data_IF_439408445603
#
_entry.id   IF_439408445603
#
_cell.length_a   1.000
_cell.length_b   1.000
_cell.length_c   1.000
_cell.angle_alpha   90.00
_cell.angle_beta   90.00
_cell.angle_gamma   90.00
#
_symmetry.space_group_name_H-M   'P 1'
#
loop_
_entity.id
_entity.type
_entity.pdbx_description
1 polymer ?
#
# COMPACT_ATOMS: atom_id res chain seq x y z
N UNK A 1 25.38 7.94 -33.85
CA UNK A 1 24.36 7.14 -34.25
C UNK A 1 23.25 7.36 -35.73
N UNK A 2 23.08 6.99 -36.23
CA UNK A 2 22.89 6.81 -37.58
C UNK A 2 21.12 7.54 -37.36
N UNK A 3 20.74 8.53 -38.18
CA UNK A 3 19.44 9.42 -38.11
C UNK A 3 18.15 8.20 -37.88
N UNK A 4 18.21 7.40 -38.54
CA UNK A 4 17.24 6.33 -38.40
C UNK A 4 16.96 5.97 -36.39
N UNK A 5 17.99 5.34 -36.23
CA UNK A 5 18.52 4.77 -34.83
C UNK A 5 18.09 5.80 -33.81
N UNK A 6 18.80 7.11 -33.94
CA UNK A 6 18.43 8.46 -33.12
C UNK A 6 16.99 7.92 -33.08
N UNK A 7 16.19 8.44 -34.35
CA UNK A 7 14.27 8.03 -34.04
C UNK A 7 13.57 7.02 -32.79
N UNK A 8 14.47 5.76 -32.62
CA UNK A 8 14.05 4.48 -32.55
C UNK A 8 14.50 5.21 -31.22
N UNK A 9 15.71 5.44 -30.48
CA UNK A 9 16.07 5.68 -28.90
C UNK A 9 15.19 6.49 -28.42
N UNK A 10 15.09 7.91 -28.95
CA UNK A 10 13.80 8.46 -28.51
C UNK A 10 12.53 8.52 -28.18
N UNK A 11 11.52 7.21 -29.03
CA UNK A 11 10.99 6.95 -29.04
C UNK A 11 10.77 5.66 -27.60
N UNK A 12 11.63 4.76 -27.88
CA UNK A 12 11.73 3.88 -26.57
C UNK A 12 11.93 4.42 -25.36
N UNK A 13 13.10 5.44 -25.17
CA UNK A 13 12.90 6.15 -23.89
C UNK A 13 11.89 7.16 -23.35
N UNK A 14 11.06 7.88 -24.25
CA UNK A 14 9.98 8.73 -23.78
C UNK A 14 8.87 7.30 -23.72
N UNK A 15 8.55 6.03 -24.60
CA UNK A 15 7.71 5.27 -24.20
C UNK A 15 7.76 4.15 -23.05
N UNK A 16 9.19 4.29 -22.52
CA UNK A 16 9.80 3.88 -21.08
C UNK A 16 9.21 4.25 -19.98
N UNK A 17 9.88 5.70 -20.29
CA UNK A 17 9.51 7.22 -19.12
C UNK A 17 7.85 7.38 -18.80
N UNK A 18 6.80 7.31 -19.88
CA UNK A 18 5.21 7.14 -20.06
C UNK A 18 5.02 5.75 -19.17
N UNK A 19 5.13 4.61 -19.58
CA UNK A 19 5.22 3.16 -18.72
C UNK A 19 5.62 3.84 -16.69
N UNK A 20 6.68 4.02 -16.72
CA UNK A 20 7.12 4.21 -15.23
C UNK A 20 6.22 4.90 -14.52
N UNK A 21 5.76 6.04 -15.25
CA UNK A 21 5.43 7.38 -14.71
C UNK A 21 3.71 6.85 -14.69
N UNK A 22 2.81 6.49 -15.33
CA UNK A 22 2.04 5.22 -15.47
C UNK A 22 1.67 4.48 -14.37
N UNK A 23 2.70 3.47 -14.07
CA UNK A 23 2.77 2.43 -13.21
C UNK A 23 3.21 3.30 -11.42
N UNK A 24 3.71 4.20 -11.26
CA UNK A 24 4.25 5.26 -10.38
C UNK A 24 2.58 5.73 -9.99
N UNK A 25 1.66 6.66 -10.79
CA UNK A 25 0.76 6.95 -10.76
C UNK A 25 -0.30 6.12 -10.26
N UNK A 26 -0.62 4.79 -10.79
CA UNK A 26 -1.54 3.72 -10.70
C UNK A 26 -1.36 3.57 -8.72
N UNK A 27 -0.16 3.43 -8.77
CA UNK A 27 0.15 2.86 -7.63
C UNK A 27 -0.40 3.66 -6.13
N UNK A 28 0.34 4.77 -6.32
CA UNK A 28 -0.15 6.18 -5.68
C UNK A 28 -1.77 6.42 -5.68
N UNK A 29 -2.39 6.32 -6.53
CA UNK A 29 -3.77 6.20 -6.15
C UNK A 29 -4.25 5.12 -5.87
N UNK A 30 -4.03 3.87 -6.01
CA UNK A 30 -4.01 2.75 -5.20
C UNK A 30 -4.04 2.68 -3.63
N UNK A 31 -3.20 3.16 -3.26
CA UNK A 31 -2.80 3.61 -1.65
C UNK A 31 -3.37 4.44 -1.27
N UNK A 32 -3.67 5.39 -1.93
CA UNK A 32 -4.33 6.82 -1.33
C UNK A 32 -5.66 6.49 -1.61
N UNK A 33 -6.69 5.60 -2.22
CA UNK A 33 -7.71 5.44 -1.99
C UNK A 33 -8.36 3.81 -1.11
N UNK A 34 -7.08 2.96 -1.20
CA UNK A 34 -7.64 1.78 -0.72
C UNK A 34 -6.63 2.04 1.29
N UNK A 35 -5.68 2.92 1.34
CA UNK A 35 -5.22 3.15 2.58
C UNK A 35 -5.55 4.19 3.18
N UNK A 36 -6.11 5.29 2.52
CA UNK A 36 -6.41 6.90 3.04
C UNK A 36 -8.12 6.94 3.16
N UNK A 37 -8.91 6.44 1.88
CA UNK A 37 -9.98 7.34 1.62
C UNK A 37 -10.95 5.88 2.08
N UNK A 38 -10.78 4.47 1.82
CA UNK A 38 -11.49 3.77 3.13
C UNK A 38 -11.22 3.75 4.34
N UNK A 39 -10.39 3.91 4.85
CA UNK A 39 -10.07 4.70 6.37
C UNK A 39 -10.76 5.79 6.87
N UNK A 40 -11.26 6.75 6.05
CA UNK A 40 -11.81 7.86 6.13
C UNK A 40 -13.81 7.50 5.68
N UNK A 41 -13.93 7.08 4.85
CA UNK A 41 -15.19 6.71 4.39
C UNK A 41 -15.06 4.81 4.33
N UNK A 42 -15.92 4.46 5.55
CA UNK A 42 -15.84 2.99 5.96
C UNK A 42 -16.70 2.17 4.82
N UNK A 43 -17.86 2.36 4.51
CA UNK A 43 -18.75 2.24 3.41
C UNK A 43 -18.41 3.06 1.99
N UNK A 44 -17.48 3.53 1.79
CA UNK A 44 -16.77 3.51 0.21
C UNK A 44 -17.99 2.56 -0.79
N UNK A 45 -18.40 3.14 -1.74
CA UNK A 45 -18.78 2.44 -2.82
C UNK A 45 -17.43 1.89 -3.73
N UNK A 46 -17.09 0.26 -4.53
CA UNK A 46 -15.66 0.37 -5.54
C UNK A 46 -16.07 1.30 -7.00
N UNK A 47 -16.87 1.78 -7.25
CA UNK A 47 -17.46 3.14 -8.20
C UNK A 47 -16.90 4.08 -7.41
N UNK A 48 -17.05 5.18 -6.64
CA UNK A 48 -16.27 5.77 -5.70
C UNK A 48 -15.02 5.59 -5.70
N UNK A 49 -14.45 4.98 -5.15
CA UNK A 49 -13.02 4.33 -5.00
C UNK A 49 -12.21 4.44 -6.60
N UNK A 50 -13.07 3.69 -7.89
CA UNK A 50 -12.44 4.55 -8.83
C UNK A 50 -12.59 5.86 -9.74
N UNK A 51 -13.13 6.61 -8.52
CA UNK A 51 -13.37 8.12 -9.70
C UNK A 51 -12.44 8.86 -8.26
N UNK A 52 -12.59 8.56 -7.23
CA UNK A 52 -11.15 9.39 -6.39
C UNK A 52 -10.06 9.12 -7.13
N UNK A 53 -9.53 7.59 -6.89
CA UNK A 53 -8.47 7.42 -7.64
C UNK A 53 -7.74 8.47 -8.69
N UNK A 54 -8.30 8.04 -10.04
CA UNK A 54 -8.99 8.95 -11.05
C UNK A 54 -8.48 10.72 -11.27
N UNK A 55 -9.23 10.52 -9.98
CA UNK A 55 -9.25 12.22 -9.41
C UNK A 55 -7.90 12.84 -8.51
N UNK A 56 -7.20 11.41 -8.30
CA UNK A 56 -6.05 11.94 -7.41
C UNK A 56 -4.73 11.58 -8.29
N UNK A 57 -4.85 10.84 -9.29
CA UNK A 57 -3.98 11.09 -10.27
C UNK A 57 -4.04 12.22 -11.11
N UNK A 58 -4.90 13.21 -11.46
CA UNK A 58 -4.56 14.36 -12.12
C UNK A 58 -4.39 14.91 -11.06
N UNK A 59 -4.85 15.09 -10.11
CA UNK A 59 -4.12 15.85 -9.02
C UNK A 59 -2.66 16.00 -8.51
N UNK A 60 -2.20 14.67 -8.71
CA UNK A 60 -0.47 14.24 -8.31
C UNK A 60 0.45 14.98 -9.85
N UNK A 61 -0.50 14.63 -11.08
CA UNK A 61 0.04 15.37 -12.21
C UNK A 61 0.53 16.87 -12.41
N UNK A 62 -1.09 17.58 -11.71
CA UNK A 62 -0.80 18.74 -11.39
C UNK A 62 0.79 19.31 -10.27
N UNK A 63 0.66 18.84 -9.28
CA UNK A 63 1.54 18.84 -8.07
C UNK A 63 2.90 18.89 -9.04
N UNK A 64 3.01 17.63 -9.63
CA UNK A 64 4.27 17.03 -10.38
C UNK A 64 4.89 18.35 -11.62
N UNK A 65 3.76 18.84 -12.36
CA UNK A 65 4.19 19.60 -12.97
C UNK A 65 5.03 21.17 -12.28
N UNK A 66 4.07 21.62 -10.88
CA UNK A 66 4.13 22.51 -10.48
C UNK A 66 5.93 22.20 -9.37
N UNK A 67 6.61 21.26 -9.79
CA UNK A 67 7.42 20.90 -9.01
C UNK A 67 8.98 20.58 -10.25
N UNK A 68 8.29 21.08 -11.30
CA UNK A 68 9.79 21.05 -12.05
C UNK A 68 10.38 22.16 -12.08
N UNK A 69 10.26 23.35 -11.92
CA UNK A 69 11.11 24.65 -11.73
C UNK A 69 11.78 24.55 -10.01
N UNK A 70 11.66 23.71 -9.26
CA UNK A 70 12.45 23.74 -8.07
C UNK A 70 13.62 22.75 -8.87
N UNK A 71 13.21 21.34 -9.34
CA UNK A 71 14.24 20.73 -9.99
C UNK A 71 15.12 21.26 -11.12
N UNK A 72 14.98 22.33 -11.81
CA UNK A 72 15.43 23.29 -13.09
C UNK A 72 16.59 24.02 -11.98
N UNK A 73 16.32 24.64 -10.76
CA UNK A 73 17.24 24.80 -10.09
C UNK A 73 18.47 24.52 -9.82
N UNK A 74 18.51 22.72 -9.65
CA UNK A 74 19.68 22.17 -9.43
C UNK A 74 20.39 21.84 -10.69
N UNK A 75 21.95 21.91 -10.68
CA UNK A 75 22.31 21.39 -11.61
C UNK A 75 22.89 20.10 -12.52
N UNK A 76 22.76 19.84 -13.03
CA UNK A 76 22.45 18.21 -14.14
C UNK A 76 23.53 17.28 -13.29
N UNK A 77 24.42 17.58 -12.91
CA UNK A 77 25.75 16.70 -12.27
C UNK A 77 24.95 16.34 -10.84
N UNK A 78 24.06 17.13 -10.34
CA UNK A 78 23.83 17.08 -8.72
C UNK A 78 22.42 16.60 -8.89
N UNK A 79 21.44 16.54 -9.83
CA UNK A 79 20.64 15.64 -10.15
C UNK A 79 20.19 14.28 -9.17
N UNK A 80 21.00 13.76 -9.76
CA UNK A 80 21.29 11.87 -9.40
C UNK A 80 21.46 12.24 -7.95
N UNK A 81 22.55 12.90 -7.21
CA UNK A 81 22.40 13.25 -5.89
C UNK A 81 21.11 13.18 -5.18
N UNK A 82 20.74 14.60 -5.43
CA UNK A 82 19.29 14.83 -5.11
C UNK A 82 18.52 14.00 -4.78
N UNK A 83 18.43 12.92 -5.77
CA UNK A 83 17.32 11.96 -5.86
C UNK A 83 17.38 10.94 -4.68
N UNK A 84 18.84 10.58 -4.83
CA UNK A 84 19.28 9.32 -4.35
C UNK A 84 19.41 10.17 -2.52
N UNK A 85 19.76 10.92 -2.32
CA UNK A 85 20.16 11.73 -0.79
C UNK A 85 18.62 11.77 -0.41
N UNK A 86 17.10 12.40 -0.88
CA UNK A 86 15.77 12.03 -0.48
C UNK A 86 15.24 10.84 -0.59
N UNK A 87 15.96 9.80 -1.35
CA UNK A 87 15.55 8.42 -1.19
C UNK A 87 15.91 7.94 0.15
N UNK A 88 17.36 8.29 0.42
CA UNK A 88 18.66 7.81 1.67
C UNK A 88 17.73 8.13 2.64
N UNK A 89 16.86 9.38 3.09
CA UNK A 89 16.72 9.64 4.18
C UNK A 89 14.96 9.49 4.54
N UNK A 90 14.30 8.74 3.40
CA UNK A 90 13.01 8.35 3.76
C UNK A 90 12.60 7.03 3.87
N UNK A 91 13.79 5.89 2.61
CA UNK A 91 13.63 4.74 2.70
C UNK A 91 14.28 3.76 4.02
N UNK A 92 15.23 4.07 4.38
CA UNK A 92 16.00 3.63 5.75
C UNK A 92 15.01 3.23 6.70
N UNK A 93 13.95 4.48 7.60
CA UNK A 93 13.15 3.96 8.23
C UNK A 93 12.24 3.37 7.95
N UNK A 94 11.47 2.86 6.90
CA UNK A 94 10.24 2.33 6.48
C UNK A 94 11.28 0.61 6.09
N UNK A 95 12.83 0.58 5.76
CA UNK A 95 13.23 -1.00 5.42
C UNK A 95 13.82 -1.13 7.23
N UNK A 96 14.17 -0.58 8.02
CA UNK A 96 14.84 -0.86 9.52
C UNK A 96 12.74 -1.20 10.46
N UNK A 97 11.62 -0.45 10.15
CA UNK A 97 10.57 -1.17 10.47
C UNK A 97 10.12 -2.93 9.85
N UNK A 98 9.95 -2.67 8.95
CA UNK A 98 10.07 -3.54 7.60
C UNK A 98 10.86 -5.12 8.36
N UNK A 99 12.06 -4.77 8.08
CA UNK A 99 13.04 -6.21 8.46
C UNK A 99 12.91 -6.51 10.41
N UNK A 100 12.52 -5.85 10.97
CA UNK A 100 11.99 -5.90 12.21
C UNK A 100 11.22 -6.30 12.50
N UNK A 101 9.73 -6.28 11.46
CA UNK A 101 8.35 -6.61 11.70
C UNK A 101 8.57 -8.24 11.54
N UNK A 102 9.31 -8.50 10.51
CA UNK A 102 9.75 -9.85 9.62
C UNK A 102 10.49 -10.48 10.88
N UNK A 103 11.16 -10.37 11.08
CA UNK A 103 12.54 -11.06 11.57
C UNK A 103 12.31 -11.37 13.41
N UNK A 104 11.26 -10.28 14.21
CA UNK A 104 11.34 -10.16 15.66
C UNK A 104 10.14 -10.37 15.94
N UNK A 105 9.21 -10.92 16.38
CA UNK A 105 7.87 -11.24 16.71
C UNK A 105 7.74 -10.55 18.16
N UNK A 106 8.62 -9.74 18.72
CA UNK A 106 8.08 -8.95 19.88
C UNK A 106 7.72 -7.36 19.69
N UNK A 107 8.13 -7.15 18.31
CA UNK A 107 7.72 -6.05 17.80
C UNK A 107 6.29 -5.86 17.75
N UNK A 108 5.64 -4.45 18.32
CA UNK A 108 4.16 -3.97 18.69
C UNK A 108 4.40 -2.43 17.37
N UNK A 109 2.47 -2.88 17.50
CA UNK A 109 1.71 -1.51 17.08
C UNK A 109 2.73 -0.01 17.25
N UNK A 110 2.65 0.46 18.40
CA UNK A 110 3.13 1.56 19.00
C UNK A 110 5.27 1.59 18.79
N UNK A 111 5.50 0.47 18.60
CA UNK A 111 6.98 0.58 18.56
C UNK A 111 7.18 0.54 16.93
N UNK A 112 6.34 0.26 16.07
CA UNK A 112 6.96 -0.09 14.58
C UNK A 112 6.49 1.79 14.47
N UNK A 113 5.40 1.75 14.70
CA UNK A 113 4.49 3.80 14.49
C UNK A 113 5.48 4.42 15.08
N UNK A 114 6.06 4.47 15.95
CA UNK A 114 7.26 5.69 16.78
C UNK A 114 8.83 5.32 16.28
N UNK A 115 8.84 4.47 16.17
CA UNK A 115 10.07 3.49 15.37
C UNK A 115 9.98 4.58 13.98
N UNK A 116 9.21 4.13 13.45
CA UNK A 116 8.86 5.03 11.77
C UNK A 116 8.83 6.26 11.86
N UNK A 117 7.79 6.90 12.36
CA UNK A 117 8.24 8.69 13.10
C UNK A 117 9.16 9.20 13.31
N UNK A 118 10.07 8.61 14.66
CA UNK A 118 11.18 8.79 14.94
C UNK A 118 11.85 9.30 13.61
N UNK A 119 12.31 8.31 12.62
CA UNK A 119 13.27 8.24 12.03
C UNK A 119 12.83 8.88 10.69
N UNK A 120 11.60 9.17 10.10
CA UNK A 120 11.27 10.39 9.24
C UNK A 120 11.41 11.66 9.72
N UNK A 121 11.15 11.81 10.55
CA UNK A 121 11.51 13.20 11.59
C UNK A 121 13.11 13.33 11.93
N UNK A 122 13.61 12.75 12.00
CA UNK A 122 15.19 13.04 11.40
C UNK A 122 15.75 13.13 10.50
N UNK A 123 15.41 12.32 9.78
CA UNK A 123 15.14 11.67 7.79
C UNK A 123 14.81 13.67 7.67
N UNK A 124 13.89 14.14 8.13
CA UNK A 124 12.93 14.90 7.40
C UNK A 124 14.20 16.63 7.53
N UNK A 125 14.21 16.50 8.92
CA UNK A 125 15.40 17.63 9.61
C UNK A 125 16.61 17.73 8.95
N UNK A 126 17.38 16.43 8.17
CA UNK A 126 18.25 16.18 7.67
C UNK A 126 18.50 16.97 6.36
N UNK A 127 16.77 16.82 5.81
CA UNK A 127 16.45 17.34 4.31
C UNK A 127 16.29 18.42 4.56
N UNK A 128 16.24 19.09 5.59
CA UNK A 128 15.49 20.17 5.74
C UNK A 128 16.81 21.12 5.75
N UNK A 129 17.92 20.64 6.95
CA UNK A 129 19.11 20.83 6.12
C UNK A 129 19.67 21.08 5.11
N UNK A 130 20.26 20.50 4.77
CA UNK A 130 20.42 19.94 3.34
C UNK A 130 19.72 21.02 2.04
N UNK A 131 18.93 21.07 2.11
CA UNK A 131 17.73 22.47 1.60
C UNK A 131 18.11 23.68 1.88
N UNK A 132 18.66 24.20 3.18
CA UNK A 132 18.60 25.44 3.61
C UNK A 132 20.25 26.02 3.31
N UNK A 133 21.09 24.92 3.29
CA UNK A 133 22.85 25.18 2.81
C UNK A 133 23.02 25.04 1.90
N UNK A 134 23.02 25.76 1.43
CA UNK A 134 23.68 25.78 -0.42
C UNK A 134 25.21 25.24 -0.66
N UNK A 135 25.43 23.82 -1.08
CA UNK A 135 26.86 23.28 -1.69
C UNK A 135 27.31 24.57 -2.27
N UNK A 136 28.38 25.24 -2.03
CA UNK A 136 29.58 26.00 -2.33
C UNK A 136 30.21 25.27 -3.70
N UNK A 137 29.88 25.67 -5.24
CA UNK A 137 30.69 25.20 -6.13
C UNK A 137 31.92 25.04 -5.58
N UNK A 138 32.44 23.69 -6.59
CA UNK A 138 34.06 22.71 -6.23
C UNK A 138 34.53 24.06 -6.64
N UNK A 139 35.88 25.04 -5.79
CA UNK A 139 36.72 25.93 -6.30
C UNK A 139 36.53 27.27 -5.73
N UNK A 140 35.10 27.85 -5.58
CA UNK A 140 35.23 28.45 -4.50
C UNK A 140 35.98 28.92 -2.95
N UNK A 141 36.61 30.01 -2.48
CA UNK A 141 37.23 30.60 -1.77
C UNK A 141 36.03 31.13 -0.51
N UNK A 142 35.07 30.88 -0.58
CA UNK A 142 34.21 30.94 0.37
C UNK A 142 34.02 29.62 1.56
N UNK A 143 34.25 30.62 2.61
CA UNK A 143 33.85 29.26 4.20
C UNK A 143 32.93 28.34 3.61
N UNK A 144 33.00 26.65 4.28
CA UNK A 144 31.61 26.09 3.40
C UNK A 144 30.87 26.30 5.47
N UNK A 145 29.68 26.81 4.84
CA UNK A 145 28.80 27.07 6.25
C UNK A 145 28.39 25.72 6.50
N UNK A 146 28.49 24.95 6.17
CA UNK A 146 27.70 23.40 6.83
C UNK A 146 28.74 23.46 7.91
N UNK A 147 27.81 22.80 9.46
CA UNK A 147 28.77 22.46 10.43
C UNK A 147 29.19 21.32 10.15
N UNK A 148 30.49 21.15 11.21
CA UNK A 148 31.65 19.80 10.91
C UNK A 148 30.89 18.54 11.04
N UNK A 149 29.84 17.95 12.14
CA UNK A 149 29.20 17.26 12.16
C UNK A 149 28.28 16.54 10.56
N UNK A 150 28.05 17.38 9.49
CA UNK A 150 27.85 17.50 8.13
C UNK A 150 28.07 17.22 7.65
N UNK A 151 29.55 18.21 7.30
CA UNK A 151 30.57 18.23 5.95
C UNK A 151 31.07 16.64 6.33
N UNK A 152 31.38 16.29 6.93
CA UNK A 152 32.16 15.55 6.81
C UNK A 152 30.94 13.48 6.96
N UNK A 153 29.73 13.96 7.07
CA UNK A 153 28.99 12.52 7.02
C UNK A 153 28.41 12.59 5.38
N UNK A 154 28.88 11.85 4.51
CA UNK A 154 27.76 11.56 2.95
C UNK A 154 26.84 10.60 3.37
N UNK A 155 25.99 11.42 2.40
CA UNK A 155 24.07 11.15 2.92
C UNK A 155 23.73 9.56 3.11
N UNK A 156 25.00 8.93 2.12
CA UNK A 156 24.94 6.96 2.15
C UNK A 156 24.69 6.97 3.55
N UNK A 157 26.29 7.21 4.17
CA UNK A 157 26.39 6.99 5.55
C UNK A 157 25.11 7.11 6.71
N UNK A 158 24.72 8.33 6.35
CA UNK A 158 23.95 9.31 7.23
C UNK A 158 22.56 7.81 6.87
N UNK A 159 22.25 7.52 5.72
CA UNK A 159 21.41 6.66 5.61
C UNK A 159 21.32 5.56 6.62
N UNK A 160 22.21 4.82 6.56
CA UNK A 160 23.18 3.71 7.64
C UNK A 160 22.76 3.52 8.96
N UNK A 161 22.45 4.71 9.31
CA UNK A 161 23.03 5.63 10.83
C UNK A 161 21.14 5.66 11.16
N UNK A 162 20.80 6.50 10.05
CA UNK A 162 19.11 6.62 10.42
C UNK A 162 18.51 5.03 10.48
N UNK A 163 19.16 4.24 9.39
CA UNK A 163 18.45 2.85 9.90
C UNK A 163 18.61 2.12 11.33
N UNK A 164 20.02 1.96 11.74
CA UNK A 164 20.01 1.29 13.28
C UNK A 164 19.50 2.33 13.55
N UNK A 165 19.67 3.86 14.24
CA UNK A 165 18.75 4.19 14.87
C UNK A 165 17.53 4.17 14.75
N UNK A 166 16.27 3.72 13.83
CA UNK A 166 15.27 3.82 13.89
C UNK A 166 15.00 2.64 14.49
N UNK A 167 15.96 1.26 14.16
CA UNK A 167 16.10 0.24 14.99
C UNK A 167 15.96 0.35 16.19
N UNK A 168 16.58 1.00 16.90
CA UNK A 168 17.04 1.13 18.18
C UNK A 168 15.43 2.08 19.09
N UNK A 169 15.09 2.67 17.96
CA UNK A 169 13.58 3.83 18.98
C UNK A 169 13.13 2.64 18.90
N UNK A 170 12.55 1.85 17.88
CA UNK A 170 11.96 0.83 17.56
C UNK A 170 11.47 -0.26 18.35
N UNK A 171 12.81 -0.78 19.15
CA UNK A 171 13.15 -1.80 19.80
C UNK A 171 12.71 -1.24 21.13
N UNK A 172 13.21 -0.27 21.34
CA UNK A 172 13.15 0.59 22.85
C UNK A 172 11.65 0.65 23.09
N UNK A 173 10.84 1.26 22.46
CA UNK A 173 9.33 1.66 22.22
C UNK A 173 8.77 0.28 22.80
N UNK A 174 9.06 -0.31 21.84
CA UNK A 174 8.63 -1.92 21.48
C UNK A 174 8.64 -2.60 23.07
N UNK A 175 9.51 -2.38 23.60
CA UNK A 175 10.21 -3.31 25.45
C UNK A 175 9.14 -2.06 26.09
N UNK A 176 9.31 -1.21 26.20
CA UNK A 176 8.57 -0.50 26.78
C UNK A 176 6.92 -0.52 26.63
N UNK A 177 6.40 -0.84 25.65
CA UNK A 177 5.05 -1.29 25.78
C UNK A 177 4.58 -2.72 25.56
N UNK A 178 2.89 -3.30 26.27
CA UNK A 178 2.64 -4.63 26.53
C UNK A 178 3.07 -4.79 24.99
N UNK A 179 3.59 -6.22 24.79
CA UNK A 179 3.61 -7.57 24.32
C UNK A 179 2.49 -7.95 23.41
N UNK A 180 2.71 -8.65 22.13
CA UNK A 180 1.18 -8.75 21.25
C UNK A 180 1.63 -10.42 21.78
N UNK A 181 -0.04 -10.62 21.97
CA UNK A 181 -0.49 -12.31 22.00
C UNK A 181 0.33 -12.81 20.68
N UNK A 182 0.45 -14.52 21.18
CA UNK A 182 0.96 -15.11 20.08
C UNK A 182 0.61 -15.71 18.97
N UNK A 183 -1.28 -15.91 19.49
CA UNK A 183 -2.25 -16.03 18.27
C UNK A 183 -2.43 -15.07 17.00
N UNK A 184 -1.85 -13.84 17.24
CA UNK A 184 -2.31 -12.97 16.55
C UNK A 184 -0.54 -12.57 15.23
N UNK A 185 0.27 -13.16 15.70
CA UNK A 185 1.44 -13.35 15.17
C UNK A 185 1.45 -14.62 14.36
N UNK A 186 0.77 -15.42 14.40
CA UNK A 186 0.53 -16.71 12.59
C UNK A 186 0.63 -16.36 11.72
N UNK A 187 1.91 -16.79 10.80
CA UNK A 187 2.41 -16.53 9.74
C UNK A 187 2.60 -15.41 8.81
N UNK A 188 3.38 -14.30 10.05
CA UNK A 188 3.10 -13.26 9.49
C UNK A 188 4.73 -12.78 9.85
N UNK A 189 5.58 -13.69 10.98
CA UNK A 189 6.41 -13.37 11.33
C UNK A 189 7.61 -14.83 10.57
N UNK A 190 9.10 -14.60 11.01
CA UNK A 190 9.77 -15.41 9.92
C UNK A 190 9.75 -17.06 10.23
N UNK A 191 9.53 -16.76 12.33
CA UNK A 191 9.54 -17.81 13.06
C UNK A 191 7.65 -18.60 13.39
N UNK A 192 7.10 -18.03 12.82
CA UNK A 192 5.53 -18.75 12.71
C UNK A 192 5.15 -18.68 11.42
N UNK A 193 6.16 -18.15 10.34
CA UNK A 193 5.61 -18.62 8.27
C UNK A 193 4.58 -19.74 7.92
N UNK A 194 4.86 -21.27 8.80
CA UNK A 194 4.64 -22.35 8.91
C UNK A 194 3.39 -22.75 9.49
N UNK A 195 3.16 -21.81 10.64
CA UNK A 195 1.81 -22.32 11.35
C UNK A 195 0.41 -22.19 10.65
N UNK A 196 -0.35 -23.11 11.13
CA UNK A 196 -1.58 -24.08 10.41
C UNK A 196 -2.58 -23.19 11.12
N UNK A 197 -2.22 -22.59 12.34
CA UNK A 197 -3.47 -22.26 13.36
C UNK A 197 -4.09 -20.94 12.84
N UNK A 198 -5.28 -20.88 13.13
CA UNK A 198 -6.28 -19.84 12.88
C UNK A 198 -5.80 -18.56 13.54
N UNK A 199 -5.35 -17.80 12.83
CA UNK A 199 -5.10 -15.84 13.21
C UNK A 199 -6.29 -15.05 13.79
N UNK A 200 -6.27 -14.72 15.01
CA UNK A 200 -6.87 -13.55 15.83
C UNK A 200 -6.28 -12.09 14.42
N UNK A 201 -7.63 -11.46 14.18
CA UNK A 201 -6.76 -10.30 13.87
C UNK A 201 -7.20 -9.36 15.22
N UNK A 202 -6.17 -8.42 15.12
CA UNK A 202 -6.07 -7.33 15.68
C UNK A 202 -7.49 -6.83 16.46
N UNK A 203 -7.91 -5.94 15.09
CA UNK A 203 -9.36 -5.15 14.75
C UNK A 203 -10.46 -5.64 15.29
N UNK A 204 -10.65 -7.28 15.62
CA UNK A 204 -11.98 -7.97 15.95
C UNK A 204 -12.41 -7.92 17.40
N UNK A 205 -10.74 -7.86 18.15
CA UNK A 205 -11.02 -7.42 19.68
C UNK A 205 -11.11 -6.06 19.88
N UNK A 206 -11.22 -4.97 19.54
CA UNK A 206 -11.88 -3.55 19.81
C UNK A 206 -13.51 -3.31 19.89
N UNK A 207 -13.70 -4.02 18.89
CA UNK A 207 -15.49 -4.53 18.94
C UNK A 207 -16.00 -5.04 20.28
N UNK A 208 -15.29 -5.91 20.68
CA UNK A 208 -15.47 -6.89 21.92
C UNK A 208 -15.89 -6.28 23.64
N UNK A 209 -14.96 -4.72 23.49
CA UNK A 209 -14.47 -4.35 24.75
C UNK A 209 -15.76 -2.94 25.53
N UNK A 210 -16.45 -2.60 24.81
CA UNK A 210 -17.41 -1.63 24.68
C UNK A 210 -18.64 -2.31 24.26
N UNK A 211 -19.59 -3.23 25.57
CA UNK A 211 -20.59 -3.38 26.34
C UNK A 211 -20.90 -4.27 27.08
N UNK A 212 -21.49 -3.13 28.29
CA UNK A 212 -21.17 -3.49 29.91
C UNK A 212 -22.66 -4.37 29.21
N UNK A 213 -23.08 -5.98 29.53
CA UNK A 213 -23.96 -6.58 29.54
C UNK A 213 -25.13 -6.27 30.66
N UNK A 214 -25.40 -5.73 30.37
CA UNK A 214 -26.87 -5.63 31.19
C UNK A 214 -28.53 -6.08 30.75
N UNK A 215 -28.91 -7.34 31.32
CA UNK A 215 -29.84 -8.13 30.93
C UNK A 215 -31.00 -7.04 30.77
N UNK A 216 -32.09 -7.60 29.95
CA UNK A 216 -33.51 -7.81 30.24
C UNK A 216 -34.62 -7.04 28.66
N UNK A 217 -34.53 -7.82 28.01
CA UNK A 217 -36.19 -7.25 26.70
C UNK A 217 -35.87 -7.87 25.12
N UNK A 218 -36.85 -8.81 25.26
CA UNK A 218 -37.04 -9.10 24.13
C UNK A 218 -36.69 -8.84 22.96
N UNK A 219 -36.44 -9.35 21.62
CA UNK A 219 -37.36 -9.29 20.59
C UNK A 219 -36.26 -10.25 19.64
N UNK A 220 -37.19 -10.94 19.32
CA UNK A 220 -37.24 -12.14 18.73
C UNK A 220 -36.88 -11.41 16.68
N UNK A 221 -35.71 -12.07 16.66
CA UNK A 221 -34.71 -12.12 15.20
C UNK A 221 -34.82 -13.40 15.06
N UNK A 222 -34.98 -14.77 14.36
CA UNK A 222 -34.36 -15.84 14.31
C UNK A 222 -33.59 -15.61 13.11
N UNK A 223 -32.19 -16.20 13.05
CA UNK A 223 -30.93 -16.18 12.22
C UNK A 223 -31.58 -17.29 11.70
N UNK A 224 -32.59 -18.13 10.76
CA UNK A 224 -32.24 -19.58 10.31
C UNK A 224 -31.14 -19.78 9.06
N UNK A 225 -30.41 -20.35 9.93
CA UNK A 225 -29.85 -21.80 9.55
C UNK A 225 -30.44 -22.54 9.09
N UNK A 226 -29.77 -22.79 7.54
CA UNK A 226 -30.03 -24.14 6.48
C UNK A 226 -29.77 -24.47 5.61
N UNK A 227 -28.61 -24.80 5.61
CA UNK A 227 -27.99 -25.97 4.63
C UNK A 227 -28.35 -27.63 5.12
N UNK A 228 -29.22 -27.93 3.92
CA UNK A 228 -29.46 -29.23 3.68
C UNK A 228 -30.56 -29.83 2.39
N UNK A 229 -29.90 -29.93 1.55
CA UNK A 229 -29.78 -31.25 0.93
C UNK A 229 -31.42 -31.82 0.15
N UNK A 230 -31.97 -31.90 -0.86
CA UNK A 230 -32.40 -32.93 -1.57
C UNK A 230 -33.83 -33.83 -0.81
N UNK A 231 -34.68 -33.76 -1.21
CA UNK A 231 -35.45 -35.30 -1.40
C UNK A 231 -37.20 -35.06 -1.47
N UNK A 232 -38.20 -35.32 -2.22
CA UNK A 232 -39.43 -36.02 -2.25
C UNK A 232 -41.03 -35.25 -2.44
N UNK A 233 -41.57 -35.62 -3.42
CA UNK A 233 -42.45 -35.97 -3.38
C UNK A 233 -44.09 -35.38 -2.86
N UNK A 234 -44.89 -34.30 -4.06
CA UNK A 234 -46.58 -35.09 -4.19
C UNK A 234 -47.25 -33.81 -3.54
N UNK A 235 -48.00 -33.44 -3.94
CA UNK A 235 -49.35 -33.17 -4.06
C UNK A 235 -50.01 -32.31 -3.09
N UNK A 236 -51.47 -31.30 -3.97
CA UNK A 236 -52.44 -31.16 -4.24
C UNK A 236 -53.42 -29.92 -3.52
N UNK A 237 -53.79 -29.75 -3.83
CA UNK A 237 -54.95 -28.32 -3.21
C UNK A 237 -54.58 -26.93 -2.73
N UNK A 238 -55.05 -26.14 -3.64
CA UNK A 238 -55.74 -25.09 -3.95
C UNK A 238 -56.94 -24.59 -2.76
N UNK A 239 -56.68 -22.76 -2.81
CA UNK A 239 -57.89 -22.00 -2.84
C UNK A 239 -57.49 -20.96 -3.45
N UNK A 240 -57.38 -20.09 -4.70
CA UNK A 240 -57.57 -18.84 -5.06
C UNK A 240 -57.63 -17.69 -3.77
N UNK A 241 -57.27 -16.75 -4.51
CA UNK A 241 -57.21 -14.94 -4.20
C UNK A 241 -56.62 -14.47 -5.39
N UNK A 242 -57.15 -13.80 -6.85
CA UNK A 242 -56.49 -13.09 -7.59
C UNK A 242 -55.60 -12.11 -7.06
N UNK A 243 -54.45 -11.56 -7.77
CA UNK A 243 -54.11 -10.30 -8.80
C UNK A 243 -53.16 -9.49 -8.19
N UNK A 244 -52.15 -8.97 -8.77
CA UNK A 244 -50.97 -8.26 -8.85
C UNK A 244 -49.31 -8.81 -8.78
N UNK A 245 -49.17 -9.46 -10.18
CA UNK A 245 -47.58 -9.54 -10.00
C UNK A 245 -47.05 -8.17 -9.90
N UNK A 246 -46.50 -7.67 -9.17
CA UNK A 246 -45.65 -6.37 -9.45
C UNK A 246 -43.94 -7.14 -8.88
N UNK A 247 -43.42 -7.15 -10.18
CA UNK A 247 -41.72 -7.42 -10.02
C UNK A 247 -41.22 -6.03 -9.30
N UNK A 248 -40.05 -6.98 -8.34
CA UNK A 248 -39.09 -6.06 -7.36
C UNK A 248 -38.35 -5.20 -8.49
N UNK A 249 -38.54 -5.72 -9.69
CA UNK A 249 -37.78 -4.68 -11.03
C UNK A 249 -38.40 -3.39 -10.89
N UNK A 250 -39.40 -2.59 -9.92
CA UNK A 250 -39.83 -1.90 -10.69
C UNK A 250 -39.75 -0.62 -9.13
N UNK A 251 -39.28 -1.34 -8.21
CA UNK A 251 -38.83 -0.35 -6.98
C UNK A 251 -37.58 0.49 -7.03
N UNK A 252 -36.79 0.09 -8.05
CA UNK A 252 -35.45 0.66 -8.38
C UNK A 252 -35.55 2.32 -9.47
N UNK A 253 -36.42 2.39 -9.68
CA UNK A 253 -36.63 3.24 -11.05
C UNK A 253 -37.13 4.60 -10.07
N UNK A 254 -36.60 5.13 -9.39
CA UNK A 254 -37.33 6.56 -8.27
C UNK A 254 -36.65 6.91 -7.58
N UNK A 255 -35.20 7.12 -8.10
CA UNK A 255 -34.21 8.24 -7.77
C UNK A 255 -33.68 8.71 -8.75
N UNK A 256 -33.74 9.10 -10.12
CA UNK A 256 -32.80 9.92 -11.05
C UNK A 256 -32.73 11.24 -11.04
N UNK A 257 -31.88 11.71 -9.70
CA UNK A 257 -31.67 13.20 -10.08
C UNK A 257 -30.95 13.05 -11.25
N UNK A 258 -31.09 14.22 -12.01
CA UNK A 258 -30.12 14.53 -13.31
C UNK A 258 -28.75 15.13 -12.91
N UNK A 259 -27.71 13.78 -13.61
CA UNK A 259 -26.44 14.43 -12.94
C UNK A 259 -25.88 15.61 -13.46
N UNK A 260 -25.89 16.17 -12.91
CA UNK A 260 -25.27 17.99 -13.21
C UNK A 260 -23.91 18.09 -14.14
N UNK A 261 -23.77 18.72 -15.48
CA UNK A 261 -22.90 18.99 -16.25
C UNK A 261 -21.58 18.94 -15.96
N UNK A 262 -21.42 19.18 -14.52
CA UNK A 262 -19.59 19.00 -14.12
C UNK A 262 -19.60 17.61 -13.89
N UNK A 263 -20.73 17.05 -13.31
CA UNK A 263 -20.20 15.48 -12.85
C UNK A 263 -19.90 14.43 -14.60
N UNK A 264 -20.70 15.17 -15.51
CA UNK A 264 -20.40 14.66 -16.70
C UNK A 264 -19.36 14.97 -17.64
N UNK A 265 -18.85 15.99 -17.26
CA UNK A 265 -17.62 16.15 -17.22
C UNK A 265 -16.48 15.32 -16.84
N UNK A 266 -16.57 15.16 -14.98
CA UNK A 266 -15.71 14.59 -14.69
C UNK A 266 -15.97 13.19 -14.97
N UNK A 267 -17.27 12.59 -15.50
CA UNK A 267 -16.93 11.22 -15.46
C UNK A 267 -16.76 10.76 -17.03
N UNK A 268 -16.68 12.16 -17.83
CA UNK A 268 -16.13 11.69 -19.14
C UNK A 268 -14.47 12.19 -18.87
N UNK A 269 -14.08 13.22 -18.21
CA UNK A 269 -12.47 13.11 -18.10
C UNK A 269 -11.77 11.99 -17.72
N UNK A 270 -12.67 11.33 -16.78
CA UNK A 270 -12.52 10.16 -16.02
C UNK A 270 -12.78 9.15 -16.71
N UNK A 271 -13.10 8.72 -18.42
CA UNK A 271 -12.95 7.91 -18.60
C UNK A 271 -13.86 6.29 -18.34
N UNK A 272 -15.14 6.90 -17.64
CA UNK A 272 -15.69 5.22 -16.60
C UNK A 272 -16.68 4.86 -17.35
N UNK A 273 -16.16 3.67 -18.15
CA UNK A 273 -16.83 2.94 -19.63
C UNK A 273 -17.47 1.49 -18.09
N UNK A 274 -19.00 2.01 -18.84
CA UNK A 274 -19.98 0.48 -18.20
C UNK A 274 -19.65 -0.65 -17.78
N UNK A 275 -18.07 -1.16 -19.08
CA UNK A 275 -17.31 -2.59 -18.84
C UNK A 275 -17.13 -2.50 -17.57
N UNK A 276 -16.35 -1.50 -16.94
CA UNK A 276 -14.98 -1.15 -16.00
C UNK A 276 -16.26 -1.47 -15.12
N UNK A 277 -17.31 -0.91 -14.57
CA UNK A 277 -17.89 -0.95 -13.31
C UNK A 277 -18.44 -2.18 -13.41
N UNK A 278 -18.33 -3.41 -14.52
CA UNK A 278 -18.88 -4.64 -14.10
C UNK A 278 -17.62 -5.67 -14.05
N UNK A 279 -16.50 -5.29 -14.50
CA UNK A 279 -15.25 -5.84 -13.94
C UNK A 279 -14.84 -5.68 -12.16
N UNK A 280 -15.28 -4.44 -12.07
CA UNK A 280 -14.80 -3.95 -10.21
C UNK A 280 -16.03 -4.84 -9.46
N UNK A 281 -17.08 -5.10 -10.03
CA UNK A 281 -18.31 -6.72 -8.71
C UNK A 281 -17.58 -7.24 -9.53
N UNK A 282 -16.87 -8.18 -10.10
CA UNK A 282 -16.51 -9.66 -10.46
C UNK A 282 -14.88 -9.80 -9.45
N UNK A 283 -14.83 -9.33 -9.07
CA UNK A 283 -13.42 -9.41 -8.17
C UNK A 283 -13.48 -9.66 -6.94
N UNK A 284 -15.13 -9.35 -6.28
CA UNK A 284 -15.65 -10.60 -5.25
C UNK A 284 -15.19 -11.45 -4.88
N UNK A 285 -14.21 -12.31 -4.81
CA UNK A 285 -14.01 -13.44 -4.27
C UNK A 285 -15.00 -13.91 -2.90
N UNK A 286 -15.06 -14.87 -3.21
CA UNK A 286 -16.43 -15.66 -2.20
C UNK A 286 -15.53 -15.39 -0.45
N UNK A 287 -16.80 -14.94 0.40
CA UNK A 287 -16.45 -15.04 1.82
C UNK A 287 -16.32 -16.11 2.20
N UNK A 288 -15.11 -16.91 2.25
CA UNK A 288 -14.28 -17.87 2.69
C UNK A 288 -14.13 -17.80 4.12
N UNK A 289 -14.37 -18.99 4.70
CA UNK A 289 -14.75 -19.33 6.17
C UNK A 289 -12.99 -18.87 6.95
N UNK A 290 -12.93 -18.65 8.13
CA UNK A 290 -11.67 -18.24 8.81
C UNK A 290 -10.83 -19.11 8.85
N UNK A 291 -11.28 -20.14 8.83
CA UNK A 291 -10.13 -21.85 8.96
C UNK A 291 -9.92 -22.31 7.25
N UNK A 292 -10.70 -22.24 6.36
CA UNK A 292 -10.33 -22.14 5.22
C UNK A 292 -9.61 -20.99 4.36
N UNK A 293 -9.83 -19.83 5.03
CA UNK A 293 -8.51 -18.59 4.50
C UNK A 293 -7.37 -19.05 5.60
N UNK A 294 -7.34 -19.42 6.36
CA UNK A 294 -5.86 -19.55 7.12
C UNK A 294 -5.32 -21.22 6.19
N UNK A 295 -5.66 -21.93 6.27
CA UNK A 295 -5.61 -23.15 4.96
C UNK A 295 -4.78 -22.74 3.66
N UNK A 296 -5.93 -22.01 3.28
CA UNK A 296 -5.94 -21.51 1.68
C UNK A 296 -4.71 -20.18 1.70
N UNK A 297 -4.47 -19.45 2.54
CA UNK A 297 -3.10 -18.77 2.41
C UNK A 297 -1.33 -19.51 3.24
N UNK A 298 -1.68 -21.00 3.67
CA UNK A 298 -0.73 -21.54 4.09
C UNK A 298 -0.36 -22.12 2.94
N UNK A 299 -1.35 -22.56 1.88
CA UNK A 299 -1.35 -23.19 0.87
C UNK A 299 -0.36 -22.34 -0.03
N UNK A 300 -1.44 -21.22 -0.14
CA UNK A 300 -0.53 -20.17 -1.10
C UNK A 300 1.18 -19.51 -0.90
N UNK A 301 1.64 -20.09 -0.23
CA UNK A 301 3.37 -20.05 0.52
C UNK A 301 3.52 -21.41 -0.24
N UNK A 302 3.02 -22.14 -0.50
CA UNK A 302 3.46 -23.53 -1.32
C UNK A 302 3.91 -23.15 -2.89
N UNK A 303 4.72 -22.35 -3.18
CA UNK A 303 5.37 -22.03 -4.76
C UNK A 303 5.20 -23.33 -5.37
N UNK A 304 5.40 -22.95 -6.73
CA UNK A 304 5.93 -24.40 -7.42
C UNK A 304 7.24 -25.10 -7.78
N UNK A 305 7.65 -26.04 -7.73
CA UNK A 305 8.93 -25.83 -7.74
C UNK A 305 9.78 -25.57 -9.10
N UNK A 306 9.09 -25.30 -9.98
CA UNK A 306 10.16 -24.01 -11.23
C UNK A 306 9.82 -23.02 -10.85
N UNK A 307 8.86 -22.43 -9.97
CA UNK A 307 8.94 -20.93 -9.77
C UNK A 307 9.90 -20.64 -8.87
N UNK A 308 9.81 -21.75 -7.33
CA UNK A 308 11.01 -21.47 -6.53
C UNK A 308 12.74 -22.09 -6.92
N UNK A 309 12.76 -22.69 -8.29
CA UNK A 309 14.03 -22.62 -9.15
C UNK A 309 14.50 -21.41 -9.50
N UNK A 310 13.33 -20.64 -10.42
CA UNK A 310 13.29 -18.99 -11.06
C UNK A 310 13.97 -18.30 -10.26
N UNK A 311 13.58 -17.75 -8.75
CA UNK A 311 13.36 -17.08 -7.89
C UNK A 311 14.98 -17.72 -7.33
N UNK A 312 15.70 -18.34 -6.96
CA UNK A 312 16.45 -18.89 -6.40
C UNK A 312 17.46 -18.72 -7.27
N UNK A 313 17.66 -19.07 -8.43
CA UNK A 313 18.47 -18.64 -9.32
C UNK A 313 18.42 -17.03 -9.41
N UNK A 314 17.33 -16.71 -9.81
CA UNK A 314 17.34 -14.43 -9.79
C UNK A 314 18.58 -14.60 -8.59
N UNK A 315 18.16 -14.97 -6.94
CA UNK A 315 18.69 -13.91 -6.20
C UNK A 315 19.89 -14.45 -6.17
N UNK A 316 20.45 -15.51 -6.83
CA UNK A 316 22.46 -15.92 -6.64
C UNK A 316 22.66 -14.98 -8.06
N UNK A 317 22.12 -15.03 -9.16
CA UNK A 317 22.65 -14.00 -9.64
C UNK A 317 22.48 -11.96 -9.56
N UNK A 318 22.06 -12.03 -8.28
CA UNK A 318 21.87 -11.05 -7.72
C UNK A 318 22.74 -10.91 -6.97
N UNK A 319 23.31 -11.85 -5.93
CA UNK A 319 24.15 -11.81 -5.05
C UNK A 319 25.68 -11.74 -5.54
N UNK A 320 25.77 -12.66 -6.86
CA UNK A 320 26.93 -12.34 -7.71
C UNK A 320 27.29 -11.13 -8.05
N UNK A 321 25.85 -10.65 -8.49
CA UNK A 321 26.43 -9.16 -9.70
C UNK A 321 26.83 -8.04 -8.51
N UNK A 322 26.36 -7.94 -6.84
CA UNK A 322 26.54 -6.89 -5.96
C UNK A 322 27.65 -7.23 -5.50
N UNK A 323 27.88 -8.08 -5.59
CA UNK A 323 29.62 -8.96 -4.82
C UNK A 323 30.93 -8.73 -6.05
N UNK A 324 30.61 -8.60 -7.21
CA UNK A 324 31.27 -8.28 -8.12
C UNK A 324 31.54 -6.37 -8.25
N UNK A 325 30.24 -5.50 -8.59
CA UNK A 325 30.22 -4.78 -8.04
C UNK A 325 30.75 -3.94 -6.63
N UNK A 326 31.04 -4.55 -6.13
CA UNK A 326 31.44 -4.21 -5.10
C UNK A 326 33.04 -4.47 -5.09
N UNK A 327 33.24 -5.35 -5.21
CA UNK A 327 34.81 -6.01 -5.20
C UNK A 327 35.53 -5.27 -6.93
N UNK A 328 34.56 -4.61 -7.16
CA UNK A 328 35.38 -3.66 -8.63
C UNK A 328 35.30 -2.08 -8.26
N UNK A 329 34.64 -1.74 -7.29
CA UNK A 329 34.45 -0.60 -6.88
C UNK A 329 34.88 0.14 -5.78
N UNK A 330 35.17 -0.79 -5.18
CA UNK A 330 35.92 -0.67 -3.46
C UNK A 330 37.58 -1.39 -3.67
#
# INVERSE_FOLDING_TARGET
MPIGARGMMLSVMLAALMSSLTSIFNSCSTIFTIDIWKKFRKSATDIELLIVGRTFVVILVAISIVWIPIIEAFPNSQLFHYIQSVTSYLAPPVCAVYVLAVSWGRINEPGAFWGLMGGLVIGMIRFGWEFSYTVPPCGSAEPDPRPAIISSVHYLHFGILLFFLTIIISTVVSLLTPPIEARQLHRLTYATRHSREIREDLGKRRKKSSVPTIYQGNDNLSYNKSTDCLAGSDRTEEVTGKRGSLTVHEAMASSSKPMSSFKRALFCICGVTKSQLAEAEECQGPVVSPEEDAIQAAESLKESPFWEGVCNAGAVILMISCAFIWGYYH
#
